data_IF_636338506107
#
_entry.id   IF_636338506107
#
_cell.length_a   1.000
_cell.length_b   1.000
_cell.length_c   1.000
_cell.angle_alpha   90.00
_cell.angle_beta   90.00
_cell.angle_gamma   90.00
#
_symmetry.space_group_name_H-M   'P 1'
#
loop_
_entity.id
_entity.type
_entity.pdbx_description
1 polymer ?
#
# COMPACT_ATOMS: atom_id res chain seq x y z
N UNK A 1 -24.45 3.35 32.66
CA UNK A 1 -23.68 2.59 31.58
C UNK A 1 -23.14 3.73 30.68
N UNK A 2 -21.96 3.92 30.42
CA UNK A 2 -21.28 5.02 29.79
C UNK A 2 -21.39 4.23 28.04
N UNK A 3 -21.85 5.21 26.92
CA UNK A 3 -21.56 4.54 26.16
C UNK A 3 -20.27 4.41 25.16
N UNK A 4 -19.79 3.33 25.18
CA UNK A 4 -19.00 3.43 24.58
C UNK A 4 -18.36 3.74 23.01
N UNK A 5 -17.62 4.34 23.29
CA UNK A 5 -17.31 5.54 21.62
C UNK A 5 -16.36 4.06 20.93
N UNK A 6 -17.52 4.50 19.17
CA UNK A 6 -16.99 3.57 18.56
C UNK A 6 -15.63 3.78 17.81
N UNK A 7 -14.76 3.38 17.82
CA UNK A 7 -13.32 3.70 17.54
C UNK A 7 -13.47 3.93 15.74
N UNK A 8 -13.47 5.38 15.43
CA UNK A 8 -13.20 6.10 13.94
C UNK A 8 -12.00 5.90 13.72
N UNK A 9 -12.58 4.61 12.47
CA UNK A 9 -11.18 4.60 11.86
C UNK A 9 -10.97 5.63 10.10
N UNK A 10 -9.99 5.75 9.91
CA UNK A 10 -10.31 6.36 8.94
C UNK A 10 -10.50 6.16 7.59
N UNK A 11 -10.61 6.36 6.99
CA UNK A 11 -11.50 5.98 5.95
C UNK A 11 -10.32 6.22 4.23
N UNK A 12 -10.33 5.07 3.76
CA UNK A 12 -8.96 5.21 2.86
C UNK A 12 -9.49 5.36 1.60
N UNK A 13 -9.10 6.65 1.09
CA UNK A 13 -9.30 6.74 -0.41
C UNK A 13 -8.86 5.44 -1.22
N UNK A 14 -10.01 5.05 -1.80
CA UNK A 14 -10.04 3.62 -2.82
C UNK A 14 -10.06 4.31 -4.29
N UNK A 15 -8.92 4.30 -5.10
CA UNK A 15 -8.98 3.93 -6.38
C UNK A 15 -8.95 2.68 -7.60
N UNK A 16 -9.74 2.30 -8.63
CA UNK A 16 -9.50 1.51 -9.39
C UNK A 16 -8.11 1.14 -9.92
N UNK A 17 -7.91 -0.27 -9.81
CA UNK A 17 -6.41 -0.48 -10.47
C UNK A 17 -6.15 -0.55 -11.86
N UNK A 18 -7.65 -0.61 -12.08
CA UNK A 18 -7.91 -0.97 -14.31
C UNK A 18 -9.03 0.05 -13.97
N UNK A 19 -9.60 0.07 -15.05
CA UNK A 19 -10.76 1.15 -15.50
C UNK A 19 -11.21 0.37 -16.32
N UNK A 20 -10.64 -0.86 -17.12
CA UNK A 20 -11.53 -1.18 -17.76
C UNK A 20 -12.04 -2.81 -17.33
N UNK A 21 -11.65 -3.40 -16.30
CA UNK A 21 -12.67 -4.13 -15.64
C UNK A 21 -14.09 -3.91 -15.70
N UNK A 22 -14.47 -3.04 -14.74
CA UNK A 22 -16.20 -2.37 -14.82
C UNK A 22 -16.44 -1.20 -15.43
N UNK A 23 -17.76 -1.20 -16.10
CA UNK A 23 -18.07 -0.41 -16.76
C UNK A 23 -18.08 0.98 -15.89
N UNK A 24 -18.04 2.19 -16.44
CA UNK A 24 -17.73 3.09 -15.88
C UNK A 24 -18.44 3.45 -14.42
N UNK A 25 -19.91 3.64 -14.31
CA UNK A 25 -21.28 3.44 -14.02
C UNK A 25 -20.97 2.56 -12.63
N UNK A 26 -20.52 1.67 -12.80
CA UNK A 26 -20.92 0.37 -12.32
C UNK A 26 -19.21 0.66 -11.13
N UNK A 27 -18.27 1.27 -12.26
CA UNK A 27 -16.99 1.06 -11.28
C UNK A 27 -17.28 2.47 -10.35
N UNK A 28 -17.93 3.44 -10.75
CA UNK A 28 -18.11 4.62 -9.50
C UNK A 28 -18.94 3.83 -8.53
N UNK A 29 -19.97 3.40 -8.74
CA UNK A 29 -20.77 2.69 -7.22
C UNK A 29 -20.00 1.95 -6.53
N UNK A 30 -18.97 1.37 -7.20
CA UNK A 30 -18.17 0.04 -6.38
C UNK A 30 -17.07 0.40 -5.63
N UNK A 31 -16.15 1.84 -6.27
CA UNK A 31 -15.54 2.74 -5.68
C UNK A 31 -15.97 3.19 -4.49
N UNK A 32 -17.42 4.33 -4.48
CA UNK A 32 -18.24 4.57 -3.32
C UNK A 32 -18.41 3.66 -2.78
N UNK A 33 -18.67 2.43 -2.39
CA UNK A 33 -19.38 1.48 -1.63
C UNK A 33 -18.01 1.13 -1.18
N UNK A 34 -16.78 0.73 -1.73
CA UNK A 34 -14.99 0.56 -0.49
C UNK A 34 -14.69 1.92 -0.18
N UNK A 35 -15.27 2.95 -0.35
CA UNK A 35 -15.44 3.95 0.72
C UNK A 35 -16.02 3.97 2.00
N UNK A 36 -16.96 3.03 1.84
CA UNK A 36 -18.00 2.67 2.89
C UNK A 36 -19.08 3.95 3.04
N UNK A 37 -19.56 4.21 1.70
CA UNK A 37 -20.33 5.41 1.55
C UNK A 37 -21.84 4.30 1.09
N UNK A 38 -22.77 4.72 2.11
CA UNK A 38 -24.48 4.20 1.72
C UNK A 38 -25.41 3.80 0.44
N UNK A 39 -25.47 2.53 0.35
CA UNK A 39 -26.24 2.89 -1.17
C UNK A 39 -27.40 4.31 -1.45
N UNK A 40 -27.78 4.73 -0.34
CA UNK A 40 -28.07 5.97 -0.25
C UNK A 40 -27.90 7.04 -0.68
N UNK A 41 -26.16 7.30 0.25
CA UNK A 41 -25.13 8.65 -0.25
C UNK A 41 -24.83 8.17 -1.26
N UNK A 42 -24.15 7.00 -1.88
CA UNK A 42 -24.04 6.56 -3.23
C UNK A 42 -25.00 7.15 -4.43
N UNK A 43 -26.07 7.09 -4.24
CA UNK A 43 -27.29 7.59 -4.82
C UNK A 43 -27.31 9.07 -5.43
N UNK A 44 -27.50 9.54 -4.37
CA UNK A 44 -27.23 11.23 -3.96
C UNK A 44 -26.67 11.63 -4.57
N UNK A 45 -24.99 11.28 -4.36
CA UNK A 45 -23.70 11.43 -4.89
C UNK A 45 -23.52 11.33 -6.50
N UNK A 46 -24.37 9.73 -7.15
CA UNK A 46 -23.96 9.84 -8.51
C UNK A 46 -25.34 10.44 -9.34
N UNK A 47 -26.46 10.91 -8.62
CA UNK A 47 -27.73 11.47 -8.94
C UNK A 47 -28.86 10.59 -9.75
N UNK A 48 -28.37 9.51 -9.07
CA UNK A 48 -29.50 7.93 -9.74
C UNK A 48 -30.06 7.52 -8.36
N UNK A 49 -31.15 6.87 -8.75
CA UNK A 49 -32.08 6.00 -7.60
C UNK A 49 -31.06 5.03 -6.83
N UNK A 50 -31.48 4.94 -5.52
CA UNK A 50 -31.07 3.55 -4.74
C UNK A 50 -31.03 2.48 -4.88
N UNK A 51 -32.27 2.16 -6.11
CA UNK A 51 -32.31 0.88 -6.81
C UNK A 51 -31.58 0.58 -7.84
N UNK A 52 -31.47 1.48 -8.45
CA UNK A 52 -29.94 1.34 -9.51
C UNK A 52 -28.74 1.38 -9.24
N UNK A 53 -28.43 1.67 -7.39
CA UNK A 53 -27.29 1.68 -7.31
C UNK A 53 -26.98 0.15 -6.64
N UNK A 54 -28.25 -0.50 -6.17
CA UNK A 54 -28.27 -1.97 -5.67
C UNK A 54 -28.13 -2.54 -6.74
N UNK A 55 -29.08 -2.21 -7.94
CA UNK A 55 -28.51 -3.36 -9.66
C UNK A 55 -26.53 -2.98 -9.90
N UNK A 56 -26.32 -1.96 -10.03
CA UNK A 56 -24.71 -1.74 -10.09
C UNK A 56 -24.28 -2.85 -9.25
N UNK A 57 -24.16 -2.53 -7.56
CA UNK A 57 -23.52 -3.57 -6.83
C UNK A 57 -23.94 -4.68 -6.99
N UNK A 58 -25.19 -5.52 -7.35
CA UNK A 58 -25.55 -6.52 -7.70
C UNK A 58 -24.73 -7.36 -8.81
N UNK A 59 -24.87 -6.69 -10.11
CA UNK A 59 -24.04 -6.99 -10.95
C UNK A 59 -22.23 -7.08 -11.31
N UNK A 60 -22.04 -6.23 -9.90
CA UNK A 60 -20.73 -6.41 -9.65
C UNK A 60 -20.30 -7.56 -8.70
N UNK A 61 -20.87 -8.20 -7.61
CA UNK A 61 -21.07 -8.85 -7.01
C UNK A 61 -21.02 -10.42 -7.83
N UNK A 62 -22.07 -10.42 -8.80
CA UNK A 62 -21.84 -11.59 -9.75
C UNK A 62 -20.82 -11.37 -10.55
N UNK A 63 -19.97 -10.67 -10.89
CA UNK A 63 -18.94 -10.63 -11.90
C UNK A 63 -17.65 -11.15 -10.75
N UNK A 64 -17.52 -10.75 -9.97
CA UNK A 64 -16.71 -10.89 -9.39
C UNK A 64 -17.44 -11.96 -8.04
N UNK A 65 -17.67 -12.60 -8.24
CA UNK A 65 -18.34 -13.87 -7.11
C UNK A 65 -18.34 -13.63 -5.28
N UNK A 66 -18.86 -12.13 -5.89
CA UNK A 66 -19.07 -11.67 -4.06
C UNK A 66 -20.38 -12.08 -3.78
N UNK A 67 -20.87 -12.57 -2.21
CA UNK A 67 -21.92 -12.99 -1.91
C UNK A 67 -22.88 -11.72 -1.27
N UNK A 68 -21.80 -11.01 -0.71
CA UNK A 68 -22.39 -9.64 -0.07
C UNK A 68 -21.49 -8.36 -0.06
N UNK A 69 -21.90 -7.24 0.04
CA UNK A 69 -21.58 -6.25 0.05
C UNK A 69 -19.82 -6.24 0.58
N UNK A 70 -19.78 -6.33 1.61
CA UNK A 70 -18.59 -6.57 2.32
C UNK A 70 -17.71 -7.21 1.41
N UNK A 71 -18.02 -8.80 1.29
CA UNK A 71 -17.14 -10.02 0.75
C UNK A 71 -17.05 -9.12 -1.16
N UNK A 72 -17.43 -8.42 -1.91
CA UNK A 72 -17.50 -7.67 -2.72
C UNK A 72 -16.05 -6.76 -2.99
N UNK A 73 -16.16 -5.87 -1.25
CA UNK A 73 -14.87 -4.97 -1.31
C UNK A 73 -13.69 -5.97 -0.93
N UNK A 74 -13.94 -6.74 -0.18
CA UNK A 74 -13.06 -7.95 0.35
C UNK A 74 -11.93 -8.62 -1.01
N UNK A 75 -12.89 -9.01 -2.19
CA UNK A 75 -12.52 -9.44 -3.53
C UNK A 75 -12.06 -8.57 -4.34
N UNK A 76 -12.45 -7.61 -4.38
CA UNK A 76 -12.17 -6.11 -5.08
C UNK A 76 -10.26 -5.89 -4.27
N UNK A 77 -10.30 -5.82 -3.45
CA UNK A 77 -8.75 -5.35 -2.62
C UNK A 77 -7.67 -6.96 -3.07
N UNK A 78 -8.43 -8.62 -3.08
CA UNK A 78 -7.75 -9.62 -3.14
C UNK A 78 -7.37 -9.79 -4.56
N UNK A 79 -8.07 -9.60 -5.57
CA UNK A 79 -7.93 -9.67 -6.73
C UNK A 79 -7.54 -8.23 -7.55
N UNK A 80 -6.80 -7.02 -6.72
CA UNK A 80 -6.29 -5.70 -7.08
C UNK A 80 -7.09 -5.19 -8.24
N UNK A 81 -8.52 -5.23 -8.00
CA UNK A 81 -9.65 -4.41 -8.14
C UNK A 81 -9.17 -2.70 -7.63
N UNK A 82 -8.99 -2.64 -6.57
CA UNK A 82 -8.48 -1.45 -5.42
C UNK A 82 -6.82 -1.43 -5.39
N UNK A 83 -6.85 0.10 -5.30
CA UNK A 83 -5.67 0.25 -5.09
C UNK A 83 -5.52 1.47 -4.00
N UNK A 84 -4.93 1.58 -2.94
CA UNK A 84 -4.64 2.69 -2.15
C UNK A 84 -3.83 3.93 -2.49
N UNK A 85 -4.50 4.80 -2.99
CA UNK A 85 -3.93 5.99 -3.42
C UNK A 85 -2.21 6.51 -2.70
N UNK A 86 -2.76 6.54 -1.82
CA UNK A 86 -1.63 7.37 -0.64
C UNK A 86 -0.07 6.01 -0.50
N UNK A 87 0.12 4.43 -0.89
CA UNK A 87 1.13 3.84 -1.24
C UNK A 87 2.25 4.60 -2.31
N UNK A 88 1.47 4.99 -3.02
CA UNK A 88 1.89 5.16 -4.67
C UNK A 88 2.60 6.20 -4.52
N UNK A 89 2.31 7.46 -3.85
CA UNK A 89 3.31 8.29 -3.38
C UNK A 89 4.62 8.10 -2.59
N UNK A 90 4.22 7.28 -1.55
CA UNK A 90 5.29 6.69 -0.39
C UNK A 90 6.00 6.11 -1.40
N UNK A 91 5.77 5.07 -2.33
CA UNK A 91 7.05 4.58 -2.81
C UNK A 91 7.82 5.39 -3.79
N UNK A 92 7.05 6.31 -4.74
CA UNK A 92 7.69 7.30 -5.24
C UNK A 92 8.45 8.00 -4.13
N UNK A 93 8.47 8.54 -2.93
CA UNK A 93 9.43 9.63 -2.46
C UNK A 93 10.48 8.77 -1.83
N UNK A 94 10.04 7.33 -1.26
CA UNK A 94 11.44 6.44 -1.08
C UNK A 94 11.99 5.94 -2.40
N UNK A 95 11.42 5.92 -3.38
CA UNK A 95 12.68 5.85 -4.29
C UNK A 95 13.71 7.14 -4.60
N UNK A 96 13.16 8.37 -4.22
CA UNK A 96 13.82 9.50 -4.15
C UNK A 96 14.90 9.85 -3.40
N UNK A 97 14.72 9.01 -2.15
CA UNK A 97 15.81 9.21 -0.79
C UNK A 97 17.24 9.19 -1.65
N UNK A 98 18.22 9.76 -1.90
CA UNK A 98 19.58 9.87 -2.19
C UNK A 98 20.51 9.08 -0.92
N UNK A 99 19.80 8.73 -0.46
CA UNK A 99 20.88 7.84 1.21
C UNK A 99 20.76 6.58 0.59
N UNK A 100 21.03 5.60 -0.38
CA UNK A 100 21.10 4.61 -1.10
C UNK A 100 21.93 4.20 -2.10
N UNK A 101 22.30 5.31 -2.83
CA UNK A 101 23.16 5.34 -3.61
C UNK A 101 24.46 4.83 -2.73
N UNK A 102 24.89 3.81 -2.44
CA UNK A 102 26.46 4.44 -2.21
C UNK A 102 26.80 4.18 -3.32
N UNK A 103 27.79 5.63 -3.30
CA UNK A 103 29.30 5.81 -4.23
C UNK A 103 29.93 4.92 -3.79
N UNK A 104 29.75 3.88 -5.20
CA UNK A 104 31.31 2.99 -4.74
C UNK A 104 32.54 3.98 -4.28
N UNK A 105 33.22 3.32 -2.78
CA UNK A 105 34.36 4.72 -2.65
C UNK A 105 35.01 3.82 -4.05
N UNK A 106 36.02 4.82 -4.16
CA UNK A 106 37.03 4.17 -5.22
C UNK A 106 37.67 3.85 -4.36
N UNK A 107 38.09 2.45 -4.80
CA UNK A 107 39.33 1.65 -4.29
C UNK A 107 40.42 2.15 -5.02
N UNK A 108 40.85 3.45 -4.56
CA UNK A 108 42.16 3.71 -4.74
C UNK A 108 43.18 3.44 -3.78
N UNK A 109 44.16 2.58 -4.01
CA UNK A 109 45.35 1.32 -3.14
C UNK A 109 46.08 2.01 -2.49
N UNK A 110 45.91 2.70 -1.30
CA UNK A 110 46.71 3.03 -0.38
C UNK A 110 46.21 2.34 0.55
N UNK A 111 46.99 0.94 0.54
CA UNK A 111 46.69 -0.13 1.84
C UNK A 111 47.14 0.39 3.17
N UNK A 112 46.22 0.54 3.87
CA UNK A 112 46.14 1.08 5.22
C UNK A 112 47.38 0.83 5.45
N UNK A 113 48.32 1.75 6.54
CA UNK A 113 49.63 1.17 6.96
C UNK A 113 49.42 0.23 8.09
N UNK A 114 50.12 -0.85 8.18
CA UNK A 114 49.92 -1.67 8.66
C UNK A 114 49.75 -1.32 9.64
N UNK A 115 48.76 -0.99 11.07
CA UNK A 115 49.03 -0.88 12.26
C UNK A 115 48.81 -2.36 13.32
N UNK A 116 50.04 -2.13 13.53
CA UNK A 116 50.44 -3.26 14.47
C UNK A 116 49.74 -2.96 15.55
N UNK A 117 48.91 -3.40 15.75
CA UNK A 117 47.93 -3.74 16.70
C UNK A 117 48.27 -4.66 18.21
N UNK A 118 48.80 -3.85 19.04
CA UNK A 118 49.57 -4.52 20.11
C UNK A 118 48.25 -4.75 21.43
N UNK A 119 47.95 -6.19 21.51
CA UNK A 119 47.36 -6.35 22.40
C UNK A 119 48.06 -7.06 23.51
N UNK A 120 48.25 -5.93 24.82
CA UNK A 120 49.22 -6.41 25.66
C UNK A 120 50.43 -5.64 25.85
N UNK A 121 51.48 -6.27 26.79
CA UNK A 121 52.56 -5.32 26.40
C UNK A 121 53.25 -6.62 26.40
N UNK A 122 53.76 -7.53 25.82
CA UNK A 122 54.53 -8.32 25.37
C UNK A 122 54.96 -8.55 23.81
N UNK A 123 56.53 -7.95 23.33
CA UNK A 123 56.49 -8.26 22.10
C UNK A 123 56.76 -9.83 21.43
N UNK A 124 56.40 -10.63 20.98
CA UNK A 124 57.24 -11.76 20.41
C UNK A 124 58.09 -11.81 19.95
N UNK A 125 59.18 -12.23 20.49
CA UNK A 125 60.43 -12.48 19.95
C UNK A 125 60.64 -13.43 18.52
N UNK A 126 60.74 -12.77 17.53
CA UNK A 126 61.07 -13.79 16.44
C UNK A 126 62.60 -14.11 17.12
N UNK A 127 62.53 -15.65 17.01
CA UNK A 127 63.85 -16.58 16.72
C UNK A 127 64.03 -17.28 15.08
N UNK A 128 65.20 -16.45 15.08
CA UNK A 128 65.85 -16.91 13.75
C UNK A 128 66.88 -17.61 14.44
N UNK A 129 66.91 -18.92 13.26
CA UNK A 129 67.99 -19.86 13.36
C UNK A 129 69.42 -18.98 13.13
#
# INVERSE_FOLDING_TARGET
>A
MGRRQKPTYPRMEVELADTSLLPPRRAEGVMLAARGMSTKAIARQLGISPATVEWHLDEAKDQFHALDRVDLVSQGWMQGLFRARMLAWMLVAFSSLPAMRSRPTPINGTRPPAVRSVIGRTAIREFRA
#
